data_IF_609246032106
#
_entry.id   IF_609246032106
#
_cell.length_a   1.000
_cell.length_b   1.000
_cell.length_c   1.000
_cell.angle_alpha   90.00
_cell.angle_beta   90.00
_cell.angle_gamma   90.00
#
_symmetry.space_group_name_H-M   'P 1'
#
loop_
_entity.id
_entity.type
_entity.pdbx_description
1 polymer ?
#
# COMPACT_ATOMS: atom_id res chain seq x y z
N UNK A 1 -4.74 -9.01 27.93
CA UNK A 1 -4.03 -9.00 26.74
C UNK A 1 -4.82 -8.83 25.49
N UNK A 2 -5.09 -7.94 25.05
CA UNK A 2 -6.22 -7.53 23.65
C UNK A 2 -5.49 -8.51 22.95
N UNK A 3 -6.39 -9.59 22.55
CA UNK A 3 -5.72 -10.38 21.17
C UNK A 3 -5.75 -9.03 19.60
N UNK A 4 -4.34 -9.52 19.27
CA UNK A 4 -3.75 -8.54 17.98
C UNK A 4 -4.57 -8.82 16.87
N UNK A 5 -6.27 -8.43 16.58
CA UNK A 5 -7.02 -8.72 15.40
C UNK A 5 -6.09 -8.26 14.63
N UNK A 6 -5.71 -10.28 13.43
CA UNK A 6 -5.44 -9.97 12.41
C UNK A 6 -6.04 -8.97 11.19
N UNK A 7 -6.37 -8.32 11.14
CA UNK A 7 -7.49 -7.95 10.14
C UNK A 7 -7.16 -8.07 8.48
N UNK A 8 -6.43 -8.10 8.13
CA UNK A 8 -5.71 -8.79 7.16
C UNK A 8 -5.09 -10.49 6.84
N UNK A 9 -5.74 -11.47 7.41
CA UNK A 9 -5.34 -12.76 7.54
C UNK A 9 -6.37 -13.49 6.93
N UNK A 10 -5.95 -14.61 5.90
CA UNK A 10 -6.49 -15.62 4.76
C UNK A 10 -7.90 -14.08 4.50
N UNK A 11 -7.33 -13.32 3.98
CA UNK A 11 -8.13 -12.40 3.07
C UNK A 11 -7.82 -12.15 1.28
N UNK A 12 -8.34 -12.52 0.15
CA UNK A 12 -8.78 -12.28 -0.95
C UNK A 12 -7.94 -10.89 -1.50
N UNK A 13 -7.15 -10.36 -1.52
CA UNK A 13 -6.84 -9.24 -1.98
C UNK A 13 -6.47 -8.69 -3.44
N UNK A 14 -6.95 -7.64 -4.00
CA UNK A 14 -6.16 -7.61 -4.96
C UNK A 14 -5.50 -5.85 -5.11
N UNK A 15 -4.51 -6.19 -5.15
CA UNK A 15 -3.25 -5.03 -5.43
C UNK A 15 -3.59 -4.16 -6.63
N UNK A 16 -3.72 -2.55 -6.98
CA UNK A 16 -3.41 -2.56 -8.10
C UNK A 16 -2.91 -0.83 -8.02
N UNK A 17 -1.82 -1.47 -9.18
CA UNK A 17 -0.41 -0.35 -9.54
C UNK A 17 0.45 -0.83 -8.41
N UNK A 18 1.45 -1.28 -8.92
CA UNK A 18 2.72 -2.41 -8.77
C UNK A 18 4.37 -0.96 -8.67
N UNK A 19 3.86 0.32 -8.78
CA UNK A 19 4.95 0.86 -8.37
C UNK A 19 5.38 0.73 -6.56
N UNK A 20 6.11 1.63 -6.45
CA UNK A 20 6.97 0.96 -4.84
C UNK A 20 6.02 0.72 -3.90
N UNK A 21 4.89 1.46 -3.64
CA UNK A 21 4.01 1.29 -2.55
C UNK A 21 3.39 -0.10 -3.12
N UNK A 22 2.79 -0.18 -4.14
CA UNK A 22 2.22 -1.81 -4.02
C UNK A 22 2.56 -2.74 -4.46
N UNK A 23 4.35 -2.95 -4.64
CA UNK A 23 5.35 -3.92 -4.05
C UNK A 23 5.30 -4.08 -2.92
N UNK A 24 5.52 -3.44 -2.45
CA UNK A 24 5.70 -3.27 -0.52
C UNK A 24 4.92 -4.03 -0.44
N UNK A 25 3.33 -3.66 -0.65
CA UNK A 25 2.02 -4.15 0.32
C UNK A 25 2.05 -5.70 -0.40
N UNK A 26 2.33 -6.15 -1.84
CA UNK A 26 2.36 -7.68 -2.05
C UNK A 26 3.22 -7.98 -0.81
N UNK A 27 4.92 -7.71 -0.86
CA UNK A 27 5.60 -8.68 -0.05
C UNK A 27 4.89 -8.49 1.35
N UNK A 28 4.23 -7.81 1.74
CA UNK A 28 3.97 -7.46 3.39
C UNK A 28 2.98 -8.64 3.32
N UNK A 29 1.73 -8.33 2.56
CA UNK A 29 0.13 -8.99 2.75
C UNK A 29 0.44 -10.70 2.10
N UNK A 30 1.24 -10.94 1.14
CA UNK A 30 1.44 -12.27 0.99
C UNK A 30 1.80 -13.45 1.29
N UNK A 31 2.56 -13.19 2.53
CA UNK A 31 2.49 -14.69 3.42
C UNK A 31 1.18 -15.10 4.02
N UNK A 32 0.29 -14.11 4.31
CA UNK A 32 -1.13 -14.74 5.08
C UNK A 32 -2.20 -14.53 4.33
N UNK A 33 -2.54 -14.30 3.01
CA UNK A 33 -3.08 -13.94 2.01
C UNK A 33 -3.26 -14.48 0.63
N UNK A 34 -4.49 -14.22 -0.20
CA UNK A 34 -4.17 -14.67 -1.45
C UNK A 34 -4.05 -13.53 -1.96
N UNK A 35 -3.19 -12.94 -2.85
CA UNK A 35 -3.03 -11.63 -3.20
C UNK A 35 -2.56 -11.93 -5.04
N UNK A 36 -3.73 -11.17 -5.70
CA UNK A 36 -3.77 -10.83 -7.31
C UNK A 36 -3.23 -9.40 -6.91
N UNK A 37 -2.14 -9.23 -8.70
CA UNK A 37 -1.42 -8.10 -8.84
C UNK A 37 -2.04 -7.95 -10.29
N UNK A 38 -2.32 -6.72 -10.13
CA UNK A 38 -2.93 -5.91 -11.42
C UNK A 38 -1.78 -4.36 -11.89
N UNK A 39 -2.03 -4.03 -13.09
CA UNK A 39 -1.69 -2.88 -13.19
C UNK A 39 -1.61 -2.60 -14.86
N UNK A 40 -1.87 -1.03 -14.82
CA UNK A 40 -2.60 -1.21 -16.58
C UNK A 40 -1.43 -1.14 -17.46
N UNK A 41 0.33 -0.61 -16.41
CA UNK A 41 1.02 -0.74 -17.31
C UNK A 41 2.08 -1.99 -17.08
N UNK A 42 1.80 -2.61 -17.95
CA UNK A 42 2.64 -4.46 -17.91
C UNK A 42 3.65 -4.46 -17.88
N UNK A 43 4.58 -3.03 -17.77
CA UNK A 43 6.09 -3.08 -17.98
C UNK A 43 6.54 -2.68 -16.99
N UNK A 44 5.45 -2.32 -16.11
CA UNK A 44 5.77 -1.75 -14.74
C UNK A 44 6.72 -2.26 -13.52
N UNK A 45 6.85 -3.01 -13.74
CA UNK A 45 8.22 -3.68 -13.17
C UNK A 45 9.71 -4.01 -14.25
N UNK A 46 10.44 -4.33 -13.57
CA UNK A 46 11.76 -5.37 -14.27
C UNK A 46 11.83 -6.85 -13.86
N UNK A 47 11.39 -6.88 -12.39
CA UNK A 47 11.22 -8.01 -11.82
C UNK A 47 10.39 -9.29 -12.14
N UNK A 48 10.73 -10.34 -13.16
CA UNK A 48 10.76 -11.49 -14.04
C UNK A 48 9.37 -11.94 -12.84
N UNK A 49 9.78 -12.14 -11.55
CA UNK A 49 9.07 -13.15 -10.85
C UNK A 49 7.45 -12.35 -10.62
N UNK A 50 7.49 -11.17 -10.60
CA UNK A 50 6.25 -10.52 -10.20
C UNK A 50 5.34 -10.05 -11.50
N UNK A 51 6.31 -10.14 -12.58
CA UNK A 51 5.83 -10.20 -13.87
C UNK A 51 4.85 -11.42 -14.39
N UNK A 52 5.10 -12.95 -13.86
CA UNK A 52 4.76 -13.75 -13.98
C UNK A 52 3.32 -14.14 -13.22
N UNK A 53 3.30 -13.44 -12.60
CA UNK A 53 2.04 -13.51 -11.02
C UNK A 53 0.82 -11.78 -11.51
N UNK A 54 1.07 -11.53 -12.59
CA UNK A 54 0.25 -10.29 -12.90
C UNK A 54 -1.00 -11.33 -13.41
N UNK A 55 -1.92 -10.57 -12.78
CA UNK A 55 -3.29 -10.66 -13.25
C UNK A 55 -3.79 -10.04 -14.34
N UNK A 56 -4.59 -10.76 -15.47
CA UNK A 56 -5.48 -10.41 -16.35
C UNK A 56 -6.80 -9.66 -15.81
N UNK A 57 -6.93 -8.20 -16.34
CA UNK A 57 -8.36 -8.14 -16.47
C UNK A 57 -9.71 -8.96 -16.34
N UNK A 58 -9.70 -10.13 -17.18
CA UNK A 58 -10.44 -11.45 -16.89
C UNK A 58 -10.99 -12.05 -15.86
N UNK A 59 -9.95 -12.14 -14.96
CA UNK A 59 -9.52 -12.82 -13.98
C UNK A 59 -10.39 -12.35 -12.75
N UNK A 60 -9.64 -10.68 -13.03
CA UNK A 60 -10.09 -9.53 -11.98
C UNK A 60 -11.64 -9.82 -12.08
N UNK A 61 -12.54 -9.68 -13.10
CA UNK A 61 -13.85 -9.61 -13.11
C UNK A 61 -14.71 -11.18 -12.45
N UNK A 62 -13.68 -12.06 -12.77
CA UNK A 62 -14.71 -13.89 -11.84
C UNK A 62 -14.48 -13.89 -10.88
N UNK A 63 -13.72 -12.29 -10.22
CA UNK A 63 -13.04 -12.83 -8.78
C UNK A 63 -13.47 -12.02 -8.15
N UNK A 64 -14.27 -12.61 -6.38
CA UNK A 64 -14.74 -11.26 -5.52
C UNK A 64 -13.31 -11.20 -4.62
N UNK A 65 -13.18 -9.85 -4.49
CA UNK A 65 -11.83 -9.91 -3.54
C UNK A 65 -12.70 -9.33 -2.43
N UNK A 66 -11.72 -9.86 -1.25
CA UNK A 66 -12.36 -9.13 0.26
C UNK A 66 -12.00 -7.55 0.38
N UNK A 67 -10.75 -7.21 -0.27
CA UNK A 67 -10.07 -5.63 -0.30
C UNK A 67 -9.62 -5.25 -1.61
N UNK A 68 -9.78 -4.03 -2.17
CA UNK A 68 -8.62 -3.72 -3.17
C UNK A 68 -7.79 -2.67 -2.69
N UNK A 69 -6.48 -3.14 -2.91
CA UNK A 69 -5.40 -2.22 -2.56
C UNK A 69 -5.26 -0.77 -3.24
N UNK A 70 -5.09 -0.02 -3.87
CA UNK A 70 -4.95 1.08 -4.98
C UNK A 70 -4.05 1.70 -4.30
N UNK A 71 -2.69 1.88 -5.09
CA UNK A 71 -1.12 2.83 -5.07
C UNK A 71 -2.01 3.99 -5.65
N UNK A 72 -1.13 4.95 -4.95
CA UNK A 72 -1.71 6.42 -5.07
C UNK A 72 -1.45 7.06 -6.35
N UNK A 73 -0.50 6.31 -7.05
CA UNK A 73 -0.20 6.79 -8.21
C UNK A 73 -1.55 6.38 -9.22
N UNK A 74 -2.30 5.63 -9.16
CA UNK A 74 -3.73 5.34 -10.00
C UNK A 74 -4.33 6.25 -10.11
N UNK A 75 -4.96 6.86 -10.93
CA UNK A 75 -5.83 7.60 -11.38
C UNK A 75 -6.96 6.97 -11.23
N UNK A 76 -8.08 7.01 -10.66
CA UNK A 76 -9.25 6.42 -10.62
C UNK A 76 -9.94 6.65 -11.43
N UNK A 77 -10.56 7.93 -11.98
CA UNK A 77 -11.17 8.26 -12.82
C UNK A 77 -10.89 8.21 -14.32
N UNK A 78 -9.15 7.67 -14.64
CA UNK A 78 -8.78 7.35 -15.75
C UNK A 78 -8.77 5.75 -16.20
N UNK A 79 -8.16 4.79 -15.21
CA UNK A 79 -7.85 3.52 -14.74
C UNK A 79 -8.63 2.49 -15.68
N UNK A 80 -8.38 1.35 -15.94
CA UNK A 80 -8.90 0.56 -17.17
C UNK A 80 -10.19 -0.05 -15.93
N UNK A 81 -9.76 -0.52 -14.93
CA UNK A 81 -10.57 -0.80 -13.67
C UNK A 81 -11.94 -0.02 -13.07
N UNK A 82 -12.20 1.17 -13.77
CA UNK A 82 -12.81 2.72 -13.13
C UNK A 82 -14.05 2.06 -12.38
N UNK A 83 -14.92 0.96 -13.49
CA UNK A 83 -16.22 0.41 -13.22
C UNK A 83 -15.95 -0.37 -12.07
N UNK A 84 -15.35 -1.18 -12.30
CA UNK A 84 -14.69 -2.33 -11.53
C UNK A 84 -14.86 -1.42 -9.51
N UNK A 85 -13.93 -0.39 -9.73
CA UNK A 85 -13.86 0.38 -8.55
C UNK A 85 -14.75 0.85 -7.59
N UNK A 86 -15.71 1.67 -9.16
CA UNK A 86 -16.70 2.36 -8.80
C UNK A 86 -17.75 1.39 -7.57
N UNK A 87 -17.94 -0.26 -8.35
CA UNK A 87 -18.65 -1.42 -7.83
C UNK A 87 -18.35 -1.32 -6.45
N UNK A 88 -17.26 -1.20 -6.11
CA UNK A 88 -16.56 -1.59 -5.01
C UNK A 88 -15.74 -0.91 -3.80
N UNK A 89 -16.63 0.22 -3.69
CA UNK A 89 -15.69 1.37 -3.44
C UNK A 89 -15.74 1.42 -1.72
N UNK A 90 -16.80 0.35 -0.81
CA UNK A 90 -16.35 -0.23 0.70
C UNK A 90 -15.14 -1.04 0.81
N UNK A 91 -14.74 -1.60 -0.56
CA UNK A 91 -13.46 -2.72 -0.41
C UNK A 91 -12.09 -1.87 -0.35
N UNK A 92 -12.23 -0.76 -0.47
CA UNK A 92 -11.29 0.05 -1.05
C UNK A 92 -10.03 0.16 -0.33
N UNK A 93 -8.59 -0.09 0.03
CA UNK A 93 -7.72 0.49 1.43
C UNK A 93 -6.99 0.85 0.32
N UNK A 94 -5.83 1.27 1.67
CA UNK A 94 -4.28 2.12 1.18
C UNK A 94 -3.42 1.17 1.67
N UNK A 95 -2.03 1.50 1.75
CA UNK A 95 -1.21 0.64 2.49
C UNK A 95 -1.28 1.06 3.68
N UNK A 96 -1.40 2.53 3.85
CA UNK A 96 -1.59 2.98 5.44
C UNK A 96 -2.80 2.78 6.55
N UNK A 97 -3.78 2.07 5.33
CA UNK A 97 -4.98 1.59 6.25
C UNK A 97 -4.13 0.01 7.01
N UNK A 98 -3.30 -0.23 6.05
CA UNK A 98 -2.91 -1.71 6.22
C UNK A 98 -1.83 -1.44 7.36
N UNK A 99 -1.35 -0.49 7.50
CA UNK A 99 0.23 -0.38 8.39
C UNK A 99 -0.66 0.55 9.85
N UNK A 100 -1.74 1.30 9.48
CA UNK A 100 -2.74 1.60 11.25
C UNK A 100 -2.86 0.16 11.84
N UNK A 101 -3.29 -0.70 10.85
CA UNK A 101 -4.49 -1.97 11.31
C UNK A 101 -3.02 -3.26 12.44
N UNK A 102 -1.70 -2.73 11.86
CA UNK A 102 -1.07 -3.57 12.11
C UNK A 102 0.14 -2.85 12.87
N UNK A 103 0.09 -1.98 13.23
CA UNK A 103 1.17 -1.28 13.54
C UNK A 103 0.48 0.11 14.93
N UNK A 104 -0.71 0.09 15.19
CA UNK A 104 -1.81 0.98 16.20
C UNK A 104 -0.96 1.85 17.11
N UNK A 105 0.03 1.16 17.88
CA UNK A 105 0.54 1.27 19.12
C UNK A 105 2.10 2.45 18.47
N UNK A 106 2.12 2.35 17.27
CA UNK A 106 3.15 3.39 17.09
C UNK A 106 2.99 4.94 16.89
N UNK A 107 3.47 5.27 17.19
CA UNK A 107 3.27 7.54 17.38
C UNK A 107 2.96 7.94 16.05
N UNK A 108 2.33 8.22 15.09
CA UNK A 108 2.57 8.36 13.63
C UNK A 108 2.10 10.16 13.34
N UNK A 109 3.20 10.85 13.13
CA UNK A 109 3.10 11.80 12.34
C UNK A 109 3.07 12.43 11.50
N UNK A 110 1.92 13.06 10.79
CA UNK A 110 1.32 13.19 9.38
C UNK A 110 2.04 14.41 8.63
N UNK A 111 2.45 15.03 7.88
CA UNK A 111 2.96 16.29 7.04
C UNK A 111 2.17 16.16 6.13
N UNK A 112 0.98 17.19 6.01
CA UNK A 112 0.80 17.49 4.66
C UNK A 112 0.51 18.99 4.35
N UNK A 113 0.09 19.87 3.13
CA UNK A 113 0.55 20.81 2.79
C UNK A 113 0.65 21.23 1.18
N UNK A 114 0.87 22.21 0.69
CA UNK A 114 0.73 22.58 -0.82
C UNK A 114 2.61 22.61 -0.76
N UNK A 115 3.41 23.34 -0.12
CA UNK A 115 4.79 23.23 -0.01
C UNK A 115 5.38 22.66 1.51
N UNK A 116 6.54 22.74 0.64
CA UNK A 116 7.27 22.40 2.19
C UNK A 116 7.70 20.94 3.05
N UNK A 117 6.40 20.36 2.54
CA UNK A 117 5.85 18.90 3.06
C UNK A 117 7.25 17.90 3.44
N UNK A 118 8.09 17.77 2.21
CA UNK A 118 9.31 16.96 2.29
C UNK A 118 10.44 17.44 3.00
N UNK A 119 10.49 19.04 3.17
CA UNK A 119 11.83 19.66 3.89
C UNK A 119 11.07 19.48 5.37
N UNK A 120 9.83 19.65 5.83
CA UNK A 120 9.56 19.91 7.27
C UNK A 120 9.69 18.09 7.96
N UNK A 121 9.06 17.18 7.10
CA UNK A 121 9.17 15.86 7.64
C UNK A 121 11.21 14.93 7.58
N UNK A 122 11.83 15.70 7.16
CA UNK A 122 12.94 15.89 6.96
C UNK A 122 13.97 15.96 8.43
N UNK A 123 13.56 17.61 8.64
CA UNK A 123 13.76 18.22 9.73
C UNK A 123 13.45 17.92 10.89
N UNK A 124 12.27 17.41 10.68
CA UNK A 124 11.85 16.90 12.16
C UNK A 124 12.16 15.43 12.04
N UNK A 125 12.49 14.79 10.81
CA UNK A 125 13.26 13.13 11.08
C UNK A 125 14.67 13.02 11.74
N UNK A 126 15.27 14.16 11.08
CA UNK A 126 16.61 14.52 11.47
C UNK A 126 16.73 14.93 13.38
N UNK A 127 16.04 15.48 13.75
CA UNK A 127 16.13 16.20 14.81
C UNK A 127 15.56 14.96 16.01
N UNK A 128 14.49 14.01 15.55
CA UNK A 128 13.74 12.67 16.32
C UNK A 128 15.14 11.91 15.77
N UNK A 129 15.99 11.90 15.44
CA UNK A 129 17.12 10.91 15.33
C UNK A 129 18.32 11.43 16.37
N UNK A 130 18.64 12.47 15.72
CA UNK A 130 19.58 13.41 16.78
C UNK A 130 19.69 13.06 18.06
N UNK A 131 18.07 12.97 18.48
CA UNK A 131 17.75 12.72 20.26
C UNK A 131 17.88 11.36 20.28
N UNK A 132 17.78 10.63 19.71
CA UNK A 132 17.93 8.42 20.01
C UNK A 132 16.76 8.40 19.83
N UNK A 133 15.49 8.72 19.21
CA UNK A 133 14.20 8.14 19.18
C UNK A 133 14.75 7.64 17.78
N UNK A 134 13.81 6.21 17.88
CA UNK A 134 13.26 5.27 16.76
C UNK A 134 12.48 5.77 16.07
N UNK A 135 12.84 6.81 14.86
CA UNK A 135 12.21 7.18 14.10
C UNK A 135 12.19 6.14 12.61
N UNK A 136 11.36 7.03 11.90
CA UNK A 136 11.45 6.15 10.43
C UNK A 136 10.81 7.42 9.53
N UNK A 137 10.86 7.62 8.58
CA UNK A 137 10.70 8.61 7.54
C UNK A 137 9.92 8.32 6.16
N UNK A 138 9.22 7.84 6.02
CA UNK A 138 8.13 7.12 5.28
C UNK A 138 6.93 8.20 4.08
N UNK A 139 6.76 7.27 3.05
CA UNK A 139 6.26 8.39 2.69
C UNK A 139 6.51 8.61 0.98
N UNK A 140 6.08 9.81 -0.05
CA UNK A 140 6.84 10.41 -0.84
C UNK A 140 8.06 10.30 -0.84
N UNK A 141 8.29 10.20 0.25
CA UNK A 141 9.90 10.93 0.95
C UNK A 141 10.27 9.36 1.53
N UNK A 142 11.68 8.79 1.44
CA UNK A 142 12.28 7.61 2.46
C UNK A 142 11.41 6.25 1.59
N UNK A 143 11.24 5.33 2.49
CA UNK A 143 10.64 4.12 2.19
C UNK A 143 9.23 4.11 2.10
N UNK A 144 8.93 3.13 1.42
CA UNK A 144 7.31 2.62 1.61
C UNK A 144 6.95 2.35 2.42
N UNK A 145 5.92 2.46 3.63
CA UNK A 145 5.74 2.28 4.63
C UNK A 145 5.35 0.92 4.90
N UNK A 146 5.21 0.11 4.87
CA UNK A 146 5.32 -1.50 4.79
C UNK A 146 6.50 -2.01 4.84
N UNK A 147 7.67 -1.47 4.13
CA UNK A 147 8.60 -1.83 3.96
C UNK A 147 9.42 -1.62 5.56
N UNK A 148 8.82 -0.86 6.54
CA UNK A 148 9.44 -0.63 7.85
C UNK A 148 9.06 -1.30 8.85
N UNK A 149 10.16 -1.53 9.83
CA UNK A 149 9.33 -2.46 10.48
C UNK A 149 9.25 -1.82 12.33
#
# INVERSE_FOLDING_TARGET
MIEKKKFFFKKKILIYGLGKTGISSYIFLKKNNEVYLFDDNKNVTNNKNIKKIITDKRNIFKNSFDYILISPGINIKKCILKNYIKKNLKKIITDLDIFYCNYYDNINISITGTNGKSTTAKILYDILRDQKKDVRLVGNIGNAILNEK
#
